data_IF_078877225869
#
_entry.id   IF_078877225869
#
_cell.length_a   1.000
_cell.length_b   1.000
_cell.length_c   1.000
_cell.angle_alpha   90.00
_cell.angle_beta   90.00
_cell.angle_gamma   90.00
#
_symmetry.space_group_name_H-M   'P 1'
#
loop_
_entity.id
_entity.type
_entity.pdbx_description
1 polymer ?
#
# COMPACT_ATOMS: atom_id res chain seq x y z
N UNK A 1 11.29 -14.16 9.52
CA UNK A 1 12.23 -14.18 8.43
C UNK A 1 13.82 -14.54 8.78
N UNK A 2 14.24 -14.77 7.79
CA UNK A 2 15.41 -15.35 7.74
C UNK A 2 16.21 -13.99 7.61
N UNK A 3 17.55 -13.80 8.29
CA UNK A 3 18.37 -12.75 8.15
C UNK A 3 19.99 -13.81 8.30
N UNK A 4 20.78 -13.02 6.99
CA UNK A 4 22.06 -14.07 6.84
C UNK A 4 23.10 -13.11 6.80
N UNK A 5 24.33 -13.47 6.51
CA UNK A 5 25.58 -12.88 6.33
C UNK A 5 25.69 -11.46 6.77
N UNK A 6 26.13 -10.21 6.15
CA UNK A 6 26.29 -9.11 6.85
C UNK A 6 25.44 -8.21 7.64
N UNK A 7 24.38 -8.44 7.41
CA UNK A 7 23.47 -8.13 8.38
C UNK A 7 22.93 -8.44 9.24
N UNK A 8 23.45 -9.47 9.93
CA UNK A 8 23.20 -10.21 10.96
C UNK A 8 24.50 -9.95 12.15
N UNK A 9 25.78 -9.56 11.38
CA UNK A 9 26.78 -8.62 12.16
C UNK A 9 26.09 -7.91 12.68
N UNK A 10 25.76 -6.83 11.30
CA UNK A 10 25.27 -5.24 11.36
C UNK A 10 24.51 -5.58 12.57
N UNK A 11 23.34 -6.20 12.58
CA UNK A 11 22.49 -5.43 13.61
C UNK A 11 22.96 -6.20 15.26
N UNK A 12 23.65 -7.42 15.01
CA UNK A 12 24.29 -7.72 16.30
C UNK A 12 25.38 -6.72 17.00
N UNK A 13 26.08 -6.22 16.09
CA UNK A 13 26.57 -4.76 16.72
C UNK A 13 25.98 -3.41 17.10
N UNK A 14 24.58 -3.33 16.33
CA UNK A 14 23.75 -2.24 16.55
C UNK A 14 23.28 -2.41 18.18
N UNK A 15 22.53 -3.71 18.12
CA UNK A 15 21.67 -4.45 19.37
C UNK A 15 22.66 -5.87 19.96
N UNK A 16 23.50 -5.86 21.18
CA UNK A 16 24.54 -6.82 21.25
C UNK A 16 23.48 -7.74 21.34
N UNK A 17 22.38 -7.42 22.16
CA UNK A 17 21.42 -9.05 22.67
C UNK A 17 20.79 -9.72 21.65
N UNK A 18 21.06 -9.11 20.32
CA UNK A 18 20.75 -10.78 19.10
C UNK A 18 22.19 -11.57 19.17
N UNK A 19 22.69 -11.47 19.47
CA UNK A 19 23.81 -11.96 19.80
C UNK A 19 23.44 -13.65 20.72
N UNK A 20 22.79 -13.23 21.48
CA UNK A 20 21.76 -14.75 22.01
C UNK A 20 21.13 -15.40 21.67
N UNK A 21 20.58 -14.86 20.32
CA UNK A 21 19.76 -15.52 19.33
C UNK A 21 20.44 -15.93 18.24
N UNK A 22 21.53 -16.22 17.95
CA UNK A 22 22.32 -16.89 16.64
C UNK A 22 22.73 -17.97 16.63
N UNK A 23 22.11 -18.28 15.43
CA UNK A 23 22.48 -20.06 14.83
C UNK A 23 23.36 -20.20 14.01
N UNK A 24 23.94 -21.09 14.14
CA UNK A 24 24.77 -21.62 13.05
C UNK A 24 24.19 -22.50 11.87
N UNK A 25 23.14 -22.23 10.70
CA UNK A 25 23.23 -23.22 9.41
C UNK A 25 24.12 -23.22 8.70
N UNK A 26 24.53 -24.49 8.01
CA UNK A 26 25.32 -25.25 7.35
C UNK A 26 26.92 -24.31 7.46
N UNK A 27 27.26 -23.82 8.70
CA UNK A 27 28.45 -23.31 9.18
C UNK A 27 28.12 -21.17 8.76
N UNK A 28 26.89 -21.27 8.51
CA UNK A 28 26.67 -19.40 8.17
C UNK A 28 25.88 -19.40 9.36
N UNK A 29 26.20 -17.86 10.02
CA UNK A 29 25.30 -17.06 11.01
C UNK A 29 23.99 -16.56 10.70
N UNK A 30 22.61 -17.13 11.09
CA UNK A 30 22.06 -16.49 10.80
C UNK A 30 20.65 -16.21 12.38
N UNK A 31 20.20 -15.09 11.88
CA UNK A 31 19.06 -14.57 13.02
C UNK A 31 17.43 -14.83 11.77
N UNK A 32 16.75 -15.63 13.28
CA UNK A 32 15.25 -15.97 12.72
C UNK A 32 14.82 -14.43 13.46
N UNK A 33 13.87 -13.57 12.83
CA UNK A 33 13.06 -12.77 13.39
C UNK A 33 11.92 -12.67 12.98
N UNK A 34 11.12 -11.98 13.83
CA UNK A 34 9.44 -11.79 14.14
C UNK A 34 9.05 -10.77 13.63
N UNK A 35 8.62 -10.40 11.96
CA UNK A 35 7.98 -9.38 11.56
C UNK A 35 7.03 -8.51 12.41
N UNK A 36 6.50 -7.73 13.02
CA UNK A 36 6.16 -7.17 13.54
C UNK A 36 4.57 -6.60 12.75
N UNK A 37 4.94 -5.90 12.05
CA UNK A 37 4.56 -5.02 10.60
C UNK A 37 5.04 -5.71 9.47
N UNK A 38 3.89 -5.35 8.39
CA UNK A 38 3.97 -6.04 7.14
C UNK A 38 5.28 -5.42 6.19
N UNK A 39 5.91 -6.31 5.71
CA UNK A 39 7.21 -5.99 4.86
C UNK A 39 7.14 -5.91 3.63
N UNK A 40 7.21 -4.27 2.64
CA UNK A 40 6.95 -3.88 1.23
C UNK A 40 7.93 -4.89 0.83
N UNK A 41 6.74 -5.66 -0.16
CA UNK A 41 7.70 -6.69 -1.72
C UNK A 41 7.66 -8.07 -0.91
N UNK A 42 6.71 -8.06 -0.07
CA UNK A 42 6.18 -9.57 0.43
C UNK A 42 4.95 -9.56 -0.38
N UNK A 43 4.46 -10.84 -0.83
CA UNK A 43 3.12 -11.03 -1.12
C UNK A 43 1.93 -10.89 0.20
N UNK A 44 2.35 -11.18 0.90
CA UNK A 44 1.62 -11.47 2.09
C UNK A 44 1.42 -10.30 2.59
N UNK A 45 2.87 -9.12 2.71
CA UNK A 45 2.23 -8.06 2.83
C UNK A 45 1.57 -7.19 2.08
N UNK A 46 1.66 -7.41 0.37
CA UNK A 46 0.54 -6.90 -0.44
C UNK A 46 -0.93 -7.02 -0.01
N UNK A 47 -1.42 -8.75 0.46
CA UNK A 47 -2.98 -9.36 0.77
C UNK A 47 -3.16 -8.40 1.93
N UNK A 48 -2.23 -8.48 2.88
CA UNK A 48 -2.53 -7.66 4.27
C UNK A 48 -3.08 -5.86 4.25
N UNK A 49 -2.21 -5.53 3.10
CA UNK A 49 -3.09 -4.41 2.22
C UNK A 49 -4.01 -4.18 1.81
N UNK A 50 -4.14 -5.16 0.63
CA UNK A 50 -5.61 -5.07 0.05
C UNK A 50 -6.68 -5.35 1.01
N UNK A 51 -6.47 -6.51 2.26
CA UNK A 51 -7.17 -6.47 3.36
C UNK A 51 -7.80 -5.03 4.17
N UNK A 52 -6.92 -4.64 4.12
CA UNK A 52 -7.34 -2.90 4.85
C UNK A 52 -8.08 -2.23 4.10
N UNK A 53 -7.50 -2.40 2.87
CA UNK A 53 -7.93 -0.85 1.70
C UNK A 53 -9.19 -1.34 1.22
N UNK A 54 -9.37 -2.20 1.41
CA UNK A 54 -11.03 -2.88 0.94
C UNK A 54 -11.97 -2.55 1.87
N UNK A 55 -11.31 -3.07 3.41
CA UNK A 55 -12.25 -3.11 4.37
C UNK A 55 -12.33 -0.92 4.73
N UNK A 56 -11.77 -0.43 4.67
CA UNK A 56 -11.32 0.57 5.08
C UNK A 56 -12.55 1.79 3.77
N UNK A 57 -12.39 0.88 2.67
CA UNK A 57 -13.21 1.59 1.87
C UNK A 57 -14.49 0.97 1.34
N UNK A 58 -15.03 0.21 2.45
CA UNK A 58 -16.37 -0.57 2.71
C UNK A 58 -16.76 0.40 3.71
N UNK A 59 -15.99 1.02 4.52
CA UNK A 59 -16.20 1.73 5.61
C UNK A 59 -16.42 2.66 5.74
N UNK A 60 -15.91 3.37 4.19
CA UNK A 60 -16.17 4.79 3.43
C UNK A 60 -17.44 5.06 2.84
N UNK A 61 -17.86 3.91 2.63
CA UNK A 61 -18.76 4.02 1.84
C UNK A 61 -18.96 3.14 0.42
N UNK A 62 -17.88 2.88 0.09
CA UNK A 62 -17.51 1.80 -1.32
C UNK A 62 -18.50 0.57 -1.28
N UNK A 63 -18.90 0.24 -2.47
CA UNK A 63 -18.63 -1.50 -2.96
C UNK A 63 -17.94 -1.60 -4.04
N UNK A 64 -17.68 -2.92 -3.36
CA UNK A 64 -16.66 -4.05 -3.98
C UNK A 64 -17.39 -4.10 -5.48
N UNK A 65 -16.53 -4.12 -6.26
CA UNK A 65 -16.76 -4.23 -7.78
C UNK A 65 -16.84 -5.90 -7.86
N UNK A 66 -17.81 -6.81 -8.13
CA UNK A 66 -18.00 -8.14 -8.09
C UNK A 66 -16.91 -9.09 -9.07
N UNK A 67 -16.69 -8.13 -10.19
CA UNK A 67 -15.99 -9.04 -11.39
C UNK A 67 -14.09 -8.38 -10.83
N UNK A 68 -14.29 -7.45 -10.55
CA UNK A 68 -12.72 -7.08 -9.74
C UNK A 68 -12.20 -6.49 -8.72
N UNK A 69 -11.56 -7.73 -8.14
CA UNK A 69 -12.06 -7.23 -6.77
C UNK A 69 -10.92 -6.15 -5.96
N UNK A 70 -10.10 -5.31 -7.16
CA UNK A 70 -9.41 -4.37 -7.02
C UNK A 70 -9.80 -2.87 -7.48
N UNK A 71 -11.38 -2.92 -7.89
CA UNK A 71 -12.29 -1.99 -8.17
C UNK A 71 -13.45 -1.81 -7.27
N UNK A 72 -13.16 -0.13 -6.91
CA UNK A 72 -14.60 0.22 -5.75
C UNK A 72 -15.13 0.89 -6.27
N UNK A 73 -16.88 1.07 -6.16
CA UNK A 73 -17.35 2.39 -6.72
C UNK A 73 -18.54 2.74 -5.29
N UNK A 74 -18.77 4.35 -5.52
CA UNK A 74 -19.39 4.77 -4.40
C UNK A 74 -20.22 5.45 -5.55
N UNK A 75 -21.86 5.81 -5.13
CA UNK A 75 -22.44 7.00 -5.53
C UNK A 75 -22.07 8.11 -4.52
N UNK A 76 -22.01 9.33 -5.64
CA UNK A 76 -21.64 10.63 -4.59
C UNK A 76 -22.36 11.73 -5.80
N UNK A 77 -23.72 12.34 -5.12
CA UNK A 77 -24.44 13.46 -5.97
C UNK A 77 -24.79 12.76 -7.24
N UNK A 78 -25.43 12.00 -7.53
CA UNK A 78 -25.99 10.69 -8.24
C UNK A 78 -25.23 10.60 -9.23
N UNK A 79 -23.17 10.71 -9.14
CA UNK A 79 -22.85 10.18 -9.88
C UNK A 79 -21.41 9.21 -9.45
N UNK A 80 -21.23 8.40 -10.41
CA UNK A 80 -19.85 7.38 -9.39
C UNK A 80 -18.55 7.76 -9.31
N UNK A 81 -18.26 7.91 -8.32
CA UNK A 81 -16.62 7.56 -7.53
C UNK A 81 -15.92 6.18 -7.86
N UNK A 82 -15.05 6.35 -8.48
CA UNK A 82 -14.18 4.87 -8.77
C UNK A 82 -13.20 5.23 -7.93
N UNK A 83 -12.78 4.02 -7.51
CA UNK A 83 -11.38 3.44 -6.82
C UNK A 83 -10.78 2.55 -7.57
N UNK A 84 -9.69 2.46 -8.32
CA UNK A 84 -8.80 0.63 -8.88
C UNK A 84 -7.39 1.29 -8.41
N UNK A 85 -6.54 -0.01 -8.01
CA UNK A 85 -5.17 -0.12 -7.24
C UNK A 85 -4.97 -1.38 -7.69
N UNK A 86 -3.70 -0.97 -7.84
CA UNK A 86 -2.41 -2.29 -7.99
C UNK A 86 -1.64 -2.58 -7.04
N UNK A 87 -1.50 -3.71 -6.44
CA UNK A 87 -1.44 -2.93 -4.77
C UNK A 87 -1.23 -1.71 -4.02
N UNK A 88 -0.01 -0.81 -4.20
CA UNK A 88 -0.26 0.16 -2.88
C UNK A 88 -0.58 1.43 -3.70
N UNK A 89 -0.40 1.23 -5.17
CA UNK A 89 -0.69 2.69 -6.79
C UNK A 89 -2.63 2.35 -6.66
N UNK A 90 -2.96 3.13 -6.07
CA UNK A 90 -4.52 4.13 -6.11
C UNK A 90 -4.68 4.90 -7.10
N UNK A 91 -5.66 4.47 -8.12
CA UNK A 91 -6.36 5.64 -8.99
C UNK A 91 -7.79 5.96 -8.55
N UNK A 92 -8.04 7.08 -8.86
CA UNK A 92 -9.71 7.62 -8.27
C UNK A 92 -10.00 8.45 -9.58
N UNK A 93 -11.56 8.18 -9.84
CA UNK A 93 -11.88 9.73 -11.25
C UNK A 93 -13.39 9.40 -10.34
N UNK A 94 -13.55 10.39 -10.64
CA UNK A 94 -15.57 10.96 -10.24
C UNK A 94 -15.37 12.37 -11.03
N UNK A 95 -16.65 12.82 -12.00
CA UNK A 95 -16.91 14.34 -12.67
C UNK A 95 -16.53 15.21 -12.28
N UNK A 96 -17.02 15.75 -10.73
CA UNK A 96 -16.49 16.50 -10.33
C UNK A 96 -15.68 16.33 -9.47
N UNK A 97 -14.85 17.26 -9.42
CA UNK A 97 -13.19 17.30 -9.11
C UNK A 97 -13.27 18.03 -7.39
N UNK A 98 -14.59 18.18 -6.84
CA UNK A 98 -14.29 18.69 -5.03
C UNK A 98 -14.45 17.52 -4.33
N UNK A 99 -14.81 16.39 -5.07
CA UNK A 99 -15.38 15.01 -4.85
C UNK A 99 -14.10 13.67 -4.69
N UNK A 100 -12.94 14.02 -5.48
CA UNK A 100 -11.83 13.38 -6.00
C UNK A 100 -10.79 14.73 -4.56
N UNK A 101 -11.01 15.81 -4.20
CA UNK A 101 -10.30 16.48 -3.25
C UNK A 101 -10.73 15.76 -2.14
N UNK A 102 -11.48 15.69 -1.72
CA UNK A 102 -12.38 14.86 -0.34
C UNK A 102 -11.27 13.92 -0.32
N UNK A 103 -11.59 12.73 -1.16
CA UNK A 103 -11.22 11.45 -0.79
C UNK A 103 -9.77 11.32 -0.90
N UNK A 104 -9.10 11.85 -1.50
CA UNK A 104 -7.77 12.15 -1.69
C UNK A 104 -6.71 12.89 -0.18
N UNK A 105 -8.16 13.85 0.39
CA UNK A 105 -8.12 13.92 1.90
C UNK A 105 -8.12 13.08 2.91
N UNK A 106 -9.29 12.18 2.84
CA UNK A 106 -9.76 11.04 3.63
C UNK A 106 -8.58 9.71 3.18
N UNK A 107 -7.31 9.48 2.59
CA UNK A 107 -6.48 8.70 2.17
C UNK A 107 -5.61 9.45 2.74
N UNK A 108 -5.41 10.55 2.97
CA UNK A 108 -3.94 11.61 3.63
C UNK A 108 -4.44 10.74 5.25
N UNK A 109 -5.45 11.07 5.61
CA UNK A 109 -5.65 10.97 7.09
C UNK A 109 -5.34 9.50 7.02
N UNK A 110 -5.85 8.67 6.56
CA UNK A 110 -6.12 7.33 6.89
C UNK A 110 -4.53 6.85 7.16
N UNK A 111 -3.30 7.30 5.39
CA UNK A 111 -2.23 6.55 5.12
C UNK A 111 -1.07 7.30 5.63
N UNK A 112 -1.73 8.96 5.70
CA UNK A 112 -0.13 9.40 5.47
C UNK A 112 0.08 9.83 6.92
N UNK A 113 0.09 9.31 8.06
CA UNK A 113 0.68 9.18 9.36
C UNK A 113 2.29 9.05 9.43
N UNK A 114 2.89 8.03 8.51
CA UNK A 114 4.39 7.52 8.78
C UNK A 114 4.87 8.04 7.26
N UNK A 115 4.76 8.35 6.39
CA UNK A 115 5.36 8.84 5.45
C UNK A 115 3.72 9.79 4.61
N UNK A 116 4.34 10.99 3.87
CA UNK A 116 3.66 11.33 2.91
C UNK A 116 3.11 10.37 2.35
N UNK A 117 1.74 10.52 1.55
CA UNK A 117 1.25 10.13 0.66
C UNK A 117 1.06 10.71 -1.03
N UNK A 118 1.71 10.15 -1.60
CA UNK A 118 2.32 10.96 -3.20
C UNK A 118 1.10 10.77 -3.70
N UNK A 119 0.57 12.18 -4.32
CA UNK A 119 -0.76 12.52 -5.12
C UNK A 119 -0.33 13.07 -6.38
N UNK A 120 -1.11 12.85 -7.48
CA UNK A 120 -0.85 13.06 -8.53
C UNK A 120 -2.66 13.42 -9.17
N UNK A 121 -2.48 14.84 -9.81
CA UNK A 121 -3.54 15.38 -10.42
C UNK A 121 -3.49 16.20 -11.49
N UNK A 122 -4.17 15.97 -12.65
CA UNK A 122 -4.49 16.54 -13.65
C UNK A 122 -4.92 15.87 -14.98
N UNK A 123 -4.87 15.82 -15.94
CA UNK A 123 -5.01 14.49 -17.45
C UNK A 123 -3.90 14.24 -17.68
N UNK A 124 -2.95 14.02 -16.88
CA UNK A 124 -1.57 13.47 -17.83
C UNK A 124 -1.15 12.54 -16.17
N UNK A 125 -1.36 11.42 -15.97
CA UNK A 125 -0.45 10.53 -14.89
C UNK A 125 0.36 9.57 -15.49
N UNK A 126 1.39 9.26 -14.94
CA UNK A 126 2.00 7.70 -14.82
C UNK A 126 1.99 7.17 -13.71
N UNK A 127 1.02 5.85 -14.45
CA UNK A 127 0.53 4.84 -13.62
C UNK A 127 0.64 3.88 -14.33
N UNK A 128 1.44 2.64 -13.39
CA UNK A 128 2.54 1.54 -13.48
C UNK A 128 3.41 1.21 -14.60
N UNK A 129 3.56 2.09 -15.24
CA UNK A 129 4.44 2.36 -16.04
C UNK A 129 3.92 2.72 -17.27
N UNK A 130 2.76 3.07 -17.45
CA UNK A 130 2.11 3.95 -18.69
C UNK A 130 1.91 5.27 -17.97
N UNK A 131 1.55 6.08 -19.69
CA UNK A 131 1.72 7.28 -19.47
C UNK A 131 -0.04 7.53 -19.61
N UNK A 132 -1.06 7.72 -19.14
CA UNK A 132 -2.41 8.07 -19.06
C UNK A 132 -2.87 9.54 -19.63
N UNK A 133 -3.39 9.33 -20.62
CA UNK A 133 -3.71 11.09 -21.24
C UNK A 133 -5.38 10.94 -21.05
N UNK A 134 -5.97 12.20 -20.24
CA UNK A 134 -7.63 12.13 -20.58
C UNK A 134 -7.93 13.45 -20.93
N UNK A 135 -8.43 13.18 -22.20
CA UNK A 135 -8.52 14.33 -22.79
C UNK A 135 -10.45 15.20 -22.45
N UNK A 136 -10.59 16.21 -22.78
CA UNK A 136 -11.97 16.73 -22.42
C UNK A 136 -12.60 16.40 -23.74
N UNK A 137 -13.26 15.73 -23.47
CA UNK A 137 -14.54 15.97 -24.43
C UNK A 137 -15.27 17.95 -24.87
#
# INVERSE_FOLDING_TARGET
MKLEGPLVQILCKINPTCTKYLIKVKGQKVLYVHLIKALYGMLVSAMLFYKKLKQDLIEYGFEINPYDPCVANKMVNGKQLTVTWHVDDLKVSHMQPSVVTEFMQWVKTMYGKIREVKITRGKVHEYLGMKLIYNSD
#
